data_IF_955025790310
#
_entry.id   IF_955025790310
#
_cell.length_a   1.000
_cell.length_b   1.000
_cell.length_c   1.000
_cell.angle_alpha   90.00
_cell.angle_beta   90.00
_cell.angle_gamma   90.00
#
_symmetry.space_group_name_H-M   'P 1'
#
loop_
_entity.id
_entity.type
_entity.pdbx_description
1 polymer ?
#
# COMPACT_ATOMS: atom_id res chain seq x y z
N UNK A 1 14.16 -22.93 -14.16
CA UNK A 1 14.73 -22.65 -13.23
C UNK A 1 14.68 -22.83 -11.69
N UNK A 2 14.98 -23.03 -10.93
CA UNK A 2 15.30 -23.56 -9.89
C UNK A 2 15.07 -22.61 -8.58
N UNK A 3 14.64 -22.06 -6.94
CA UNK A 3 14.79 -20.78 -6.75
C UNK A 3 14.37 -21.16 -5.14
N UNK A 4 15.34 -21.31 -4.75
CA UNK A 4 15.35 -21.81 -3.06
C UNK A 4 15.08 -19.91 -1.79
N UNK A 5 13.82 -20.34 -1.44
CA UNK A 5 13.51 -19.15 -0.62
C UNK A 5 13.74 -19.70 1.13
N UNK A 6 14.68 -19.29 1.95
CA UNK A 6 14.78 -19.60 3.25
C UNK A 6 14.20 -18.15 4.27
N UNK A 7 13.34 -18.93 5.05
CA UNK A 7 12.73 -17.53 6.16
C UNK A 7 11.44 -17.55 5.14
N UNK A 8 10.69 -18.00 4.58
CA UNK A 8 10.01 -18.05 3.13
C UNK A 8 8.47 -17.06 4.24
N UNK A 9 8.45 -17.64 5.76
CA UNK A 9 7.65 -16.84 6.48
C UNK A 9 7.59 -15.96 7.00
N UNK A 10 8.75 -15.31 7.14
CA UNK A 10 9.48 -13.83 7.61
C UNK A 10 8.80 -12.96 6.52
N UNK A 11 8.66 -11.86 7.06
CA UNK A 11 8.32 -10.42 6.22
C UNK A 11 9.26 -10.57 4.57
N UNK A 12 10.40 -10.17 4.71
CA UNK A 12 11.05 -9.97 3.73
C UNK A 12 10.62 -11.24 2.42
N UNK A 13 10.92 -12.86 3.48
CA UNK A 13 10.81 -14.09 2.40
C UNK A 13 9.44 -14.44 1.98
N UNK A 14 8.28 -13.69 2.80
CA UNK A 14 7.07 -13.38 2.30
C UNK A 14 7.00 -12.44 1.09
N UNK A 15 7.50 -11.42 0.80
CA UNK A 15 7.23 -10.45 0.27
C UNK A 15 8.15 -10.84 -1.36
N UNK A 16 9.61 -11.42 -1.34
CA UNK A 16 10.01 -11.88 -2.07
C UNK A 16 9.63 -13.05 -2.48
N UNK A 17 8.77 -13.86 -2.11
CA UNK A 17 7.65 -15.19 -2.83
C UNK A 17 6.99 -14.51 -3.64
N UNK A 18 5.83 -13.70 -3.03
CA UNK A 18 5.05 -12.84 -3.85
C UNK A 18 5.27 -12.33 -5.06
N UNK A 19 6.46 -11.67 -5.01
CA UNK A 19 7.09 -11.10 -5.75
C UNK A 19 7.31 -11.67 -7.67
N UNK A 20 8.18 -12.85 -6.86
CA UNK A 20 8.71 -13.68 -7.41
C UNK A 20 7.34 -14.63 -8.25
N UNK A 21 6.50 -15.08 -7.64
CA UNK A 21 5.29 -15.72 -8.14
C UNK A 21 4.39 -14.96 -8.54
N UNK A 22 4.50 -13.60 -8.64
CA UNK A 22 3.63 -12.62 -9.77
C UNK A 22 4.27 -13.27 -11.00
N UNK A 23 5.24 -13.68 -11.37
CA UNK A 23 6.31 -13.37 -12.50
C UNK A 23 6.04 -14.73 -13.46
N UNK A 24 5.12 -15.09 -14.39
CA UNK A 24 5.23 -16.19 -15.27
C UNK A 24 6.81 -17.07 -15.36
N UNK A 25 7.83 -16.60 -15.18
CA UNK A 25 9.38 -16.71 -15.31
C UNK A 25 9.63 -17.68 -14.33
N UNK A 26 9.42 -17.49 -12.91
CA UNK A 26 9.95 -17.58 -11.47
C UNK A 26 9.03 -18.58 -10.69
N UNK A 27 7.19 -18.32 -11.19
CA UNK A 27 6.12 -19.77 -10.32
C UNK A 27 6.68 -20.50 -10.20
N UNK A 28 6.79 -21.23 -11.36
CA UNK A 28 6.83 -23.19 -10.98
C UNK A 28 7.89 -23.71 -10.69
N UNK A 29 9.58 -22.99 -10.50
CA UNK A 29 10.67 -23.09 -9.80
C UNK A 29 10.56 -22.72 -8.24
N UNK A 30 9.80 -22.33 -8.10
CA UNK A 30 9.58 -21.49 -6.20
C UNK A 30 9.82 -22.57 -5.46
N UNK A 31 10.94 -22.84 -4.33
CA UNK A 31 10.76 -23.93 -3.19
C UNK A 31 10.70 -22.75 -1.71
N UNK A 32 9.77 -23.07 -1.22
CA UNK A 32 9.90 -22.58 0.17
C UNK A 32 10.45 -23.22 1.79
N UNK A 33 11.38 -22.52 2.12
CA UNK A 33 12.09 -23.41 3.25
C UNK A 33 11.43 -22.22 4.85
N UNK A 34 10.24 -22.81 4.78
CA UNK A 34 10.20 -22.09 6.85
C UNK A 34 11.07 -22.81 7.66
N UNK A 35 11.03 -22.45 8.77
CA UNK A 35 11.95 -22.56 9.87
C UNK A 35 12.37 -24.17 10.02
N UNK A 36 11.04 -24.89 9.77
CA UNK A 36 10.86 -26.88 10.11
C UNK A 36 11.64 -27.77 8.82
N UNK A 37 10.98 -26.84 8.00
CA UNK A 37 11.76 -27.25 6.76
C UNK A 37 13.55 -27.25 6.32
N UNK A 38 13.89 -26.14 7.16
CA UNK A 38 15.02 -25.28 6.40
C UNK A 38 15.83 -26.16 7.60
N UNK A 39 15.75 -26.95 8.58
CA UNK A 39 16.17 -28.04 9.86
C UNK A 39 16.15 -29.19 9.70
N UNK A 40 15.04 -29.53 8.80
CA UNK A 40 15.36 -30.84 8.22
C UNK A 40 16.39 -31.17 6.74
N UNK A 41 17.28 -32.18 7.58
CA UNK A 41 18.67 -32.40 6.31
C UNK A 41 17.60 -32.89 4.92
N UNK A 42 16.73 -33.74 4.86
CA UNK A 42 16.22 -34.50 3.86
C UNK A 42 15.01 -33.23 2.70
N UNK A 43 14.82 -32.73 3.37
CA UNK A 43 13.79 -31.04 3.05
C UNK A 43 14.99 -30.29 2.30
N UNK A 44 16.33 -30.07 3.31
CA UNK A 44 17.16 -28.79 2.54
C UNK A 44 18.03 -29.77 1.77
N UNK A 45 18.38 -30.70 1.81
CA UNK A 45 19.03 -31.53 0.67
C UNK A 45 18.40 -31.39 -0.83
N UNK A 46 17.07 -31.49 -0.75
CA UNK A 46 16.04 -31.76 -1.79
C UNK A 46 15.99 -30.57 -2.69
N UNK A 47 15.87 -29.58 -1.50
CA UNK A 47 15.49 -28.45 -2.06
C UNK A 47 16.92 -27.36 -2.38
N UNK A 48 17.78 -27.92 -1.90
CA UNK A 48 19.28 -27.59 -2.69
C UNK A 48 19.42 -28.14 -3.85
N UNK A 49 19.12 -29.09 -4.18
CA UNK A 49 19.27 -30.20 -5.46
C UNK A 49 19.20 -28.89 -6.63
N UNK A 50 20.46 -28.91 -7.57
CA UNK A 50 20.26 -28.80 -8.86
C UNK A 50 19.43 -26.57 -8.95
N UNK A 51 19.42 -26.29 -7.33
CA UNK A 51 19.06 -25.15 -7.46
C UNK A 51 20.39 -24.22 -8.17
N UNK A 52 19.38 -23.28 -8.70
CA UNK A 52 19.99 -21.80 -9.61
C UNK A 52 20.11 -20.78 -8.52
N UNK A 53 19.15 -19.97 -7.78
CA UNK A 53 19.23 -19.44 -6.74
C UNK A 53 18.98 -19.62 -5.60
N UNK A 54 19.37 -18.93 -4.67
CA UNK A 54 19.34 -19.51 -3.35
C UNK A 54 18.35 -17.60 -2.77
N UNK A 55 17.71 -17.24 -2.50
CA UNK A 55 17.54 -16.26 -1.35
C UNK A 55 17.47 -16.42 0.37
N UNK A 56 18.54 -15.92 1.20
CA UNK A 56 18.88 -16.60 2.29
C UNK A 56 18.40 -15.41 3.44
N UNK A 57 16.64 -15.23 3.47
CA UNK A 57 16.21 -14.33 4.24
C UNK A 57 16.10 -15.27 5.83
N UNK A 58 16.33 -16.08 6.32
CA UNK A 58 16.38 -16.80 7.25
C UNK A 58 17.17 -15.76 8.58
N UNK A 59 17.03 -15.67 9.34
CA UNK A 59 17.44 -15.23 10.52
C UNK A 59 16.95 -14.72 11.73
N UNK A 60 17.74 -14.76 12.84
CA UNK A 60 17.35 -14.51 14.70
C UNK A 60 17.96 -13.09 14.42
N UNK A 61 16.57 -12.03 14.84
CA UNK A 61 16.53 -10.84 15.04
C UNK A 61 16.54 -10.30 16.94
N UNK A 62 15.61 -11.20 16.82
CA UNK A 62 15.40 -11.15 18.55
C UNK A 62 15.17 -12.23 19.21
N UNK A 63 15.92 -12.85 20.35
CA UNK A 63 16.11 -13.57 21.20
C UNK A 63 17.25 -13.12 22.37
N UNK A 64 17.77 -14.30 22.86
CA UNK A 64 18.83 -14.05 24.12
C UNK A 64 20.40 -13.49 23.26
N UNK A 65 20.76 -12.89 23.67
CA UNK A 65 21.93 -12.22 22.98
C UNK A 65 22.88 -13.01 22.43
N UNK A 66 23.37 -14.41 23.06
CA UNK A 66 23.87 -15.69 22.47
C UNK A 66 23.36 -16.39 21.28
N UNK A 67 21.78 -16.52 21.63
CA UNK A 67 20.79 -16.98 20.40
C UNK A 67 20.95 -15.83 19.39
N UNK A 68 21.36 -14.76 19.15
CA UNK A 68 20.96 -13.96 18.27
C UNK A 68 22.59 -14.01 17.55
N UNK A 69 23.31 -14.25 18.16
CA UNK A 69 24.93 -14.20 17.83
C UNK A 69 25.42 -15.22 17.08
N UNK A 70 24.97 -16.64 17.78
CA UNK A 70 25.69 -18.04 17.72
C UNK A 70 24.52 -18.35 16.16
N UNK A 71 23.35 -18.15 16.43
CA UNK A 71 22.27 -18.37 15.76
C UNK A 71 22.58 -18.51 14.24
N UNK A 72 22.58 -17.17 14.08
CA UNK A 72 22.74 -16.55 12.71
C UNK A 72 24.11 -17.55 11.69
N UNK A 73 25.16 -17.19 12.89
CA UNK A 73 26.13 -18.27 12.40
C UNK A 73 25.81 -19.73 12.02
N UNK A 74 25.17 -20.14 12.31
CA UNK A 74 24.59 -21.28 12.82
C UNK A 74 23.85 -22.07 11.07
N UNK A 75 22.65 -20.74 10.75
CA UNK A 75 22.38 -20.71 10.12
C UNK A 75 22.72 -20.89 8.21
N UNK A 76 23.51 -20.01 8.76
CA UNK A 76 24.80 -19.77 7.24
C UNK A 76 25.59 -21.19 7.03
N UNK A 77 25.80 -21.20 8.06
CA UNK A 77 27.25 -22.74 7.92
C UNK A 77 25.99 -24.26 7.58
N UNK A 78 24.91 -23.34 7.94
CA UNK A 78 24.28 -25.41 7.91
C UNK A 78 23.31 -25.02 6.35
N UNK A 79 23.53 -23.49 6.19
CA UNK A 79 23.06 -23.82 4.24
C UNK A 79 24.56 -23.63 3.24
N UNK A 80 25.25 -23.56 3.70
CA UNK A 80 26.95 -23.78 3.05
C UNK A 80 26.88 -25.08 3.03
N UNK A 81 27.27 -26.30 4.05
CA UNK A 81 27.34 -27.39 4.49
C UNK A 81 26.49 -28.46 3.18
N UNK A 82 24.89 -27.65 3.43
CA UNK A 82 23.90 -28.27 2.42
C UNK A 82 24.48 -28.29 0.70
N UNK A 83 24.72 -27.03 0.43
CA UNK A 83 25.39 -26.75 -0.55
C UNK A 83 26.17 -27.56 -1.33
N UNK A 84 27.37 -27.90 -0.39
CA UNK A 84 28.44 -28.31 -0.55
C UNK A 84 28.27 -29.59 -0.69
N UNK A 85 27.08 -30.29 0.07
CA UNK A 85 26.63 -31.80 -0.24
C UNK A 85 26.21 -32.01 -1.64
N UNK A 86 25.73 -31.04 -1.69
CA UNK A 86 24.75 -31.48 -3.05
C UNK A 86 25.55 -30.70 -4.36
N UNK A 87 26.87 -30.49 -4.13
CA UNK A 87 27.89 -29.34 -4.97
C UNK A 87 27.48 -28.58 -5.29
N UNK A 88 26.20 -27.85 -4.94
CA UNK A 88 25.75 -26.92 -5.77
C UNK A 88 26.44 -25.63 -5.41
N UNK A 89 26.72 -24.65 -7.05
CA UNK A 89 26.75 -23.48 -6.97
C UNK A 89 25.52 -22.41 -7.37
N UNK A 90 24.15 -21.96 -6.60
CA UNK A 90 23.61 -20.83 -7.48
C UNK A 90 24.04 -19.45 -6.82
N UNK A 91 23.43 -18.48 -7.15
CA UNK A 91 23.96 -17.41 -6.66
C UNK A 91 23.32 -17.15 -5.89
N UNK A 92 23.63 -16.96 -4.89
CA UNK A 92 23.43 -16.94 -3.12
C UNK A 92 23.17 -15.36 -2.57
N UNK A 93 22.04 -15.13 -2.30
CA UNK A 93 21.43 -13.94 -2.18
C UNK A 93 21.53 -13.48 0.11
N UNK A 94 21.70 -13.02 0.43
CA UNK A 94 22.40 -13.02 1.62
C UNK A 94 21.39 -11.44 2.54
N UNK A 95 20.28 -11.93 3.09
CA UNK A 95 19.51 -10.90 3.97
C UNK A 95 20.73 -10.24 4.41
N UNK A 96 21.07 -9.26 4.83
CA UNK A 96 22.07 -8.85 5.90
C UNK A 96 21.57 -7.50 5.96
N UNK A 97 22.35 -6.84 7.57
CA UNK A 97 21.95 -5.51 7.78
C UNK A 97 23.15 -4.77 8.06
N UNK A 98 22.67 -3.30 8.39
CA UNK A 98 23.66 -2.40 8.65
C UNK A 98 24.43 -2.32 9.77
N UNK A 99 23.48 -3.15 10.65
CA UNK A 99 24.32 -3.31 11.85
C UNK A 99 25.14 -4.27 12.32
N UNK A 100 25.48 -5.07 10.90
CA UNK A 100 26.84 -5.80 10.87
C UNK A 100 28.26 -5.21 11.52
N UNK A 101 28.33 -3.87 11.26
CA UNK A 101 29.29 -3.09 11.42
C UNK A 101 29.30 -2.39 12.80
N UNK A 102 27.95 -2.89 13.54
CA UNK A 102 28.49 -2.53 14.66
C UNK A 102 28.69 -3.55 15.67
N UNK A 103 29.51 -2.98 17.10
CA UNK A 103 29.79 -4.38 18.11
C UNK A 103 28.82 -4.76 19.00
N UNK A 104 27.81 -5.79 18.37
CA UNK A 104 26.40 -5.70 19.48
C UNK A 104 25.74 -7.57 19.12
N UNK A 105 25.69 -8.14 19.65
CA UNK A 105 25.35 -9.37 19.31
C UNK A 105 24.93 -10.00 18.01
N UNK A 106 23.68 -9.33 17.37
CA UNK A 106 23.26 -9.18 16.17
C UNK A 106 24.30 -8.74 14.91
N UNK A 107 24.60 -7.80 15.14
CA UNK A 107 26.01 -7.29 14.35
C UNK A 107 27.18 -8.58 13.76
N UNK A 108 27.68 -8.85 15.36
CA UNK A 108 28.30 -10.03 15.21
C UNK A 108 27.68 -11.46 14.34
N UNK A 109 26.76 -11.67 14.63
CA UNK A 109 25.77 -12.56 14.19
C UNK A 109 26.18 -12.72 12.58
N UNK A 110 25.59 -11.74 12.67
CA UNK A 110 25.05 -11.12 11.23
C UNK A 110 26.43 -11.44 10.07
N UNK A 111 27.53 -10.57 10.63
CA UNK A 111 28.84 -10.59 9.95
C UNK A 111 29.44 -11.70 9.84
N UNK A 112 29.49 -12.92 10.92
CA UNK A 112 30.12 -14.02 11.01
C UNK A 112 29.01 -15.03 9.79
N UNK A 113 27.90 -14.60 9.78
CA UNK A 113 27.08 -15.63 8.30
C UNK A 113 27.33 -14.84 7.23
N UNK A 114 27.90 -13.37 7.01
CA UNK A 114 28.32 -13.05 5.87
C UNK A 114 29.45 -13.44 4.99
N UNK A 115 30.72 -14.02 6.89
CA UNK A 115 32.07 -14.38 6.29
C UNK A 115 31.71 -16.33 5.95
N UNK A 116 30.97 -16.51 6.52
CA UNK A 116 30.81 -18.19 6.08
C UNK A 116 30.59 -17.99 4.65
N UNK A 117 29.62 -17.44 3.91
CA UNK A 117 29.13 -17.14 2.86
C UNK A 117 30.30 -16.66 1.69
N UNK A 118 30.85 -15.83 2.02
CA UNK A 118 32.00 -15.28 1.24
C UNK A 118 32.77 -16.12 1.08
N UNK A 119 33.77 -16.88 1.90
CA UNK A 119 34.51 -18.28 2.08
C UNK A 119 33.64 -18.87 1.12
N UNK A 120 32.85 -19.42 1.54
CA UNK A 120 32.09 -20.28 0.93
C UNK A 120 31.87 -20.05 -0.90
N UNK A 121 31.87 -19.43 -1.11
CA UNK A 121 31.63 -18.73 -2.67
C UNK A 121 33.27 -18.46 -3.01
N UNK A 122 33.93 -18.07 -2.50
CA UNK A 122 35.75 -17.75 -2.90
C UNK A 122 36.01 -19.50 -3.29
N UNK A 123 35.53 -20.14 -2.35
CA UNK A 123 36.34 -21.62 -2.11
C UNK A 123 35.77 -22.38 -3.50
N UNK A 124 34.77 -22.25 -3.96
CA UNK A 124 34.12 -22.63 -5.13
C UNK A 124 33.60 -22.06 -6.13
N UNK A 125 33.94 -20.77 -6.63
CA UNK A 125 34.03 -19.88 -7.34
C UNK A 125 31.85 -19.43 -7.72
N UNK A 126 31.77 -19.75 -6.52
CA UNK A 126 29.73 -19.29 -6.71
C UNK A 126 29.52 -17.83 -6.69
N UNK A 127 28.12 -17.38 -7.27
CA UNK A 127 28.08 -15.89 -7.04
C UNK A 127 27.26 -15.43 -5.77
N UNK A 128 28.03 -14.66 -5.18
CA UNK A 128 27.39 -14.57 -3.54
C UNK A 128 27.22 -12.77 -3.84
N UNK A 129 25.92 -12.36 -3.49
CA UNK A 129 25.49 -11.00 -2.78
C UNK A 129 25.03 -10.74 -1.30
N UNK A 130 25.45 -9.84 -1.19
CA UNK A 130 25.17 -9.42 -0.02
C UNK A 130 24.25 -8.31 0.46
N UNK A 131 23.11 -8.73 0.34
CA UNK A 131 22.15 -7.56 0.67
C UNK A 131 22.07 -6.58 2.11
N UNK A 132 22.66 -5.19 1.65
CA UNK A 132 23.05 -4.62 3.19
C UNK A 132 21.50 -3.69 3.29
N UNK A 133 20.83 -4.29 4.26
CA UNK A 133 19.51 -3.65 4.64
C UNK A 133 19.08 -3.09 5.73
N UNK A 134 18.27 -1.81 5.43
CA UNK A 134 18.28 -0.62 6.50
C UNK A 134 16.91 -1.55 7.62
N UNK A 135 16.22 -0.52 8.22
CA UNK A 135 14.91 -0.79 8.59
C UNK A 135 13.80 -1.73 7.32
N UNK A 136 13.55 -2.79 8.23
CA UNK A 136 12.39 -3.08 6.62
C UNK A 136 11.38 -3.08 6.96
N UNK A 137 10.64 -2.54 6.41
CA UNK A 137 8.79 -2.60 6.79
C UNK A 137 7.99 -3.15 5.58
N UNK A 138 7.12 -3.11 5.95
CA UNK A 138 5.48 -3.83 4.79
C UNK A 138 4.73 -4.61 4.98
N UNK A 139 3.52 -4.80 4.88
CA UNK A 139 2.14 -5.87 4.83
C UNK A 139 2.85 -7.06 6.20
N UNK A 140 1.89 -7.39 6.99
CA UNK A 140 2.42 -8.59 7.62
C UNK A 140 3.65 -8.58 8.32
N UNK A 141 4.34 -7.69 8.84
CA UNK A 141 4.81 -7.30 9.51
C UNK A 141 4.84 -7.81 11.28
N UNK A 142 5.47 -8.43 12.27
CA UNK A 142 5.37 -8.92 13.40
C UNK A 142 5.15 -7.64 14.33
N UNK A 143 4.25 -6.97 14.87
CA UNK A 143 4.30 -6.12 16.18
C UNK A 143 5.15 -6.52 17.24
N UNK A 144 5.63 -5.61 18.14
CA UNK A 144 6.10 -5.99 19.45
C UNK A 144 7.87 -6.85 18.71
N UNK A 145 8.21 -6.83 17.49
CA UNK A 145 9.21 -7.75 17.59
C UNK A 145 10.94 -6.73 17.44
N UNK A 146 10.77 -6.60 15.98
CA UNK A 146 12.46 -5.87 15.21
C UNK A 146 11.70 -4.70 14.89
N UNK A 147 10.46 -4.10 14.68
CA UNK A 147 10.30 -2.76 14.08
C UNK A 147 9.08 -1.79 14.85
N UNK A 148 9.42 -0.42 15.00
CA UNK A 148 8.84 0.17 15.58
C UNK A 148 7.53 0.41 14.70
N UNK A 149 7.54 0.86 13.44
CA UNK A 149 6.80 0.97 12.46
C UNK A 149 5.63 0.08 13.06
N UNK A 150 5.57 -1.24 13.05
CA UNK A 150 4.60 -2.72 12.67
C UNK A 150 4.03 -2.43 14.03
N UNK A 151 4.49 -1.93 15.53
CA UNK A 151 4.37 -1.68 16.62
C UNK A 151 3.42 -0.44 16.63
N UNK A 152 3.71 0.61 15.99
CA UNK A 152 2.43 1.95 15.90
C UNK A 152 1.67 1.39 15.13
N UNK A 153 1.49 0.56 14.26
CA UNK A 153 0.31 0.07 13.14
C UNK A 153 -0.38 -0.70 14.17
N UNK A 154 -0.31 -1.48 14.52
CA UNK A 154 -0.85 -2.39 15.77
C UNK A 154 -1.50 -1.27 16.40
N UNK A 155 -0.62 -0.64 17.74
CA UNK A 155 -1.15 0.33 18.79
C UNK A 155 -2.32 1.07 18.18
N UNK A 156 -1.87 1.59 16.99
CA UNK A 156 -3.04 2.41 15.87
C UNK A 156 -4.40 1.49 15.46
N UNK A 157 -4.13 1.13 15.15
CA UNK A 157 -5.56 -0.89 15.14
C UNK A 157 -5.98 -0.71 15.98
N UNK A 158 -5.22 -1.33 17.07
CA UNK A 158 -5.99 -1.42 18.18
C UNK A 158 -6.67 0.12 19.45
N UNK A 159 -6.52 1.17 18.86
CA UNK A 159 -6.55 1.89 19.72
C UNK A 159 -6.05 1.95 20.69
N UNK A 160 -4.72 1.49 20.85
CA UNK A 160 -4.04 1.71 22.29
C UNK A 160 -3.05 3.34 22.19
N UNK A 161 -2.28 3.77 23.14
CA UNK A 161 -1.13 4.85 23.08
C UNK A 161 -0.06 4.56 22.48
N UNK A 162 0.75 4.78 21.85
CA UNK A 162 1.77 4.69 21.15
C UNK A 162 3.03 5.60 22.06
N UNK A 163 3.85 4.17 22.28
CA UNK A 163 4.97 4.14 22.75
C UNK A 163 6.10 4.86 21.80
N UNK A 164 6.35 5.97 21.62
CA UNK A 164 7.25 6.69 20.69
C UNK A 164 8.57 7.07 21.82
N UNK A 165 9.69 6.14 21.34
CA UNK A 165 10.77 7.13 21.93
C UNK A 165 11.46 7.83 20.51
N UNK A 166 11.43 9.24 21.29
CA UNK A 166 11.37 10.36 20.82
C UNK A 166 13.21 10.79 20.56
N UNK A 167 14.11 9.93 20.45
CA UNK A 167 15.28 10.45 19.44
C UNK A 167 15.83 8.70 18.86
N UNK A 168 15.15 8.23 19.02
CA UNK A 168 15.32 7.30 17.75
C UNK A 168 15.65 7.90 16.15
N UNK A 169 16.34 7.20 15.38
CA UNK A 169 16.42 7.82 13.86
C UNK A 169 16.52 5.51 13.10
N UNK A 170 15.41 6.18 12.23
CA UNK A 170 15.20 4.92 11.44
C UNK A 170 16.11 4.94 9.86
N UNK A 171 16.17 4.38 9.04
CA UNK A 171 15.95 4.18 7.87
C UNK A 171 15.42 3.05 7.60
N UNK A 172 13.93 3.40 6.72
CA UNK A 172 12.97 2.69 6.29
C UNK A 172 13.19 2.32 5.23
N UNK A 173 13.15 0.83 4.41
CA UNK A 173 12.88 0.23 2.76
C UNK A 173 11.61 -0.43 3.17
N UNK A 174 10.75 -0.43 2.39
CA UNK A 174 10.11 -1.58 1.98
C UNK A 174 10.27 -2.64 1.24
N UNK A 175 9.65 -3.77 2.19
CA UNK A 175 10.22 -5.13 1.53
C UNK A 175 9.62 -5.32 0.26
N UNK A 176 9.33 -4.77 -0.65
CA UNK A 176 8.34 -4.76 -2.10
C UNK A 176 10.15 -4.45 -2.84
N UNK A 177 10.19 -3.27 -2.42
CA UNK A 177 11.62 -2.62 -3.10
C UNK A 177 12.66 -3.38 -2.84
N UNK A 178 12.88 -4.09 -1.87
CA UNK A 178 13.55 -5.22 -1.55
C UNK A 178 13.61 -6.55 -2.57
N UNK A 179 12.55 -6.65 -2.35
CA UNK A 179 12.08 -7.77 -3.73
C UNK A 179 12.52 -7.35 -4.92
N UNK A 180 12.21 -6.72 -5.44
CA UNK A 180 12.19 -6.04 -6.82
C UNK A 180 13.99 -6.10 -6.55
N UNK A 181 14.58 -5.37 -6.01
CA UNK A 181 16.03 -5.24 -6.17
C UNK A 181 17.07 -6.48 -6.15
N UNK A 182 16.36 -7.57 -5.34
CA UNK A 182 17.05 -9.08 -5.45
C UNK A 182 17.06 -9.66 -7.35
N UNK A 183 15.52 -8.96 -7.97
CA UNK A 183 15.50 -9.31 -9.42
C UNK A 183 16.41 -9.24 -9.93
N UNK A 184 16.23 -7.72 -9.92
CA UNK A 184 17.20 -6.76 -10.60
C UNK A 184 18.58 -7.37 -10.63
N UNK A 185 19.25 -7.55 -9.57
CA UNK A 185 20.43 -8.05 -8.82
C UNK A 185 20.71 -9.45 -9.44
N UNK A 186 19.86 -10.19 -9.28
CA UNK A 186 20.09 -11.17 -10.13
C UNK A 186 19.95 -11.21 -12.01
N UNK A 187 19.03 -10.50 -12.43
CA UNK A 187 18.81 -10.54 -13.80
C UNK A 187 20.39 -9.94 -14.40
N UNK A 188 21.21 -9.03 -13.39
CA UNK A 188 22.21 -8.96 -13.78
C UNK A 188 23.59 -9.41 -13.40
N UNK A 189 23.35 -10.69 -13.41
CA UNK A 189 24.17 -11.70 -12.35
C UNK A 189 25.27 -10.54 -11.00
N UNK A 190 24.94 -9.32 -10.33
CA UNK A 190 25.77 -8.60 -9.77
C UNK A 190 26.00 -9.58 -8.38
N UNK A 191 27.38 -9.92 -8.33
CA UNK A 191 27.61 -10.16 -7.06
C UNK A 191 28.40 -9.27 -5.94
N UNK A 192 28.86 -9.43 -5.14
CA UNK A 192 29.47 -8.48 -3.86
C UNK A 192 28.21 -7.47 -2.86
N UNK A 193 29.06 -6.61 -2.46
CA UNK A 193 28.11 -6.15 -1.60
C UNK A 193 26.81 -5.27 -2.20
N UNK A 194 25.58 -4.98 -2.28
CA UNK A 194 24.26 -4.42 -2.82
C UNK A 194 23.48 -3.62 -1.47
N UNK A 195 24.51 -2.27 -1.11
CA UNK A 195 23.28 -1.71 -0.26
C UNK A 195 22.54 -1.04 -0.46
N UNK A 196 20.99 -1.31 0.46
CA UNK A 196 19.97 -0.75 -0.44
C UNK A 196 19.80 0.28 0.34
N UNK A 197 19.52 1.70 0.04
CA UNK A 197 19.03 2.82 0.58
C UNK A 197 17.66 2.73 0.93
N UNK A 198 17.00 3.33 2.32
CA UNK A 198 15.85 3.15 2.72
C UNK A 198 15.31 5.20 2.73
N UNK A 199 14.53 5.47 3.19
CA UNK A 199 14.46 6.67 3.23
C UNK A 199 14.27 6.94 5.33
N UNK A 200 15.66 8.30 5.63
CA UNK A 200 15.73 8.30 6.55
C UNK A 200 14.92 9.21 7.38
N UNK A 201 14.55 8.93 8.88
CA UNK A 201 13.63 10.00 9.35
C UNK A 201 13.54 9.44 11.15
N UNK A 202 13.23 10.61 11.39
CA UNK A 202 13.21 9.68 13.24
C UNK A 202 11.74 8.84 14.17
N UNK A 203 12.13 8.52 14.85
CA UNK A 203 11.09 7.36 15.11
C UNK A 203 9.62 8.60 15.10
N UNK A 204 9.84 9.88 15.97
CA UNK A 204 8.83 10.26 16.15
C UNK A 204 8.25 10.66 15.00
N UNK A 205 8.57 11.12 13.72
CA UNK A 205 8.50 11.28 12.40
C UNK A 205 7.81 10.22 11.62
N UNK A 206 7.99 9.04 12.06
CA UNK A 206 7.59 7.73 11.28
C UNK A 206 6.12 7.88 12.34
N UNK A 207 6.10 7.61 13.63
CA UNK A 207 4.97 7.76 13.94
C UNK A 207 3.74 8.98 14.06
N UNK A 208 3.93 10.38 13.74
CA UNK A 208 3.48 11.41 13.28
C UNK A 208 2.94 10.91 11.81
N UNK A 209 3.32 10.67 11.15
CA UNK A 209 2.70 10.14 9.90
C UNK A 209 1.41 9.14 10.08
N UNK A 210 1.97 8.04 10.62
CA UNK A 210 0.95 7.07 10.72
C UNK A 210 -0.11 7.38 11.55
N UNK A 211 -0.09 8.44 12.70
CA UNK A 211 -0.98 9.07 13.29
C UNK A 211 -2.00 9.84 12.41
N UNK A 212 -1.20 10.52 11.47
CA UNK A 212 -2.13 11.78 10.43
C UNK A 212 -3.23 10.64 9.43
N UNK A 213 -2.15 9.81 8.71
CA UNK A 213 -2.70 8.62 7.72
C UNK A 213 -4.01 7.68 8.92
N UNK A 214 -3.90 7.39 9.56
CA UNK A 214 -4.76 7.01 10.76
C UNK A 214 -5.93 7.82 11.04
N UNK A 215 -6.03 8.98 11.30
CA UNK A 215 -6.26 9.80 11.85
C UNK A 215 -7.82 10.40 10.58
N UNK A 216 -6.60 10.53 9.99
CA UNK A 216 -7.85 10.84 8.22
C UNK A 216 -8.54 10.19 7.89
N UNK A 217 -7.69 8.74 7.89
CA UNK A 217 -8.70 7.35 7.36
C UNK A 217 -9.94 7.01 8.35
N UNK A 218 -9.13 7.64 9.03
CA UNK A 218 -10.91 7.10 10.26
C UNK A 218 -12.10 7.77 10.33
N UNK A 219 -11.52 9.76 9.54
CA UNK A 219 -12.70 10.44 9.33
C UNK A 219 -13.08 10.67 7.85
N UNK A 220 -13.10 9.27 7.24
CA UNK A 220 -13.05 8.98 6.14
C UNK A 220 -12.26 9.76 4.94
N UNK A 221 -11.44 10.61 5.04
CA UNK A 221 -10.62 10.76 3.90
C UNK A 221 -9.21 10.35 4.04
N UNK A 222 -9.32 9.63 2.89
CA UNK A 222 -7.76 8.52 2.01
C UNK A 222 -6.70 10.26 2.04
N UNK A 223 -5.44 9.75 3.10
CA UNK A 223 -4.37 10.71 2.94
C UNK A 223 -4.07 10.77 1.68
N UNK A 224 -2.74 11.67 1.24
CA UNK A 224 -1.91 12.13 0.53
C UNK A 224 -1.03 11.03 -0.23
N UNK A 225 -1.18 10.00 -0.98
CA UNK A 225 -0.50 9.06 -1.25
C UNK A 225 0.32 9.34 -2.60
N UNK A 226 0.29 10.89 -2.91
CA UNK A 226 1.31 10.55 -4.34
C UNK A 226 3.04 10.51 -4.12
N UNK A 227 3.39 10.51 -3.01
CA UNK A 227 4.35 10.00 -2.39
C UNK A 227 4.56 8.22 -2.62
N UNK A 228 5.43 8.04 -2.82
CA UNK A 228 5.61 6.20 -3.36
C UNK A 228 5.65 5.47 -1.61
N UNK A 229 6.56 6.14 -0.84
CA UNK A 229 6.24 5.95 0.51
C UNK A 229 6.04 6.22 1.72
N UNK A 230 4.94 7.10 1.74
CA UNK A 230 3.92 7.70 2.09
C UNK A 230 2.41 6.16 1.59
N UNK A 231 2.69 5.79 0.46
CA UNK A 231 1.99 4.78 -0.05
C UNK A 231 1.67 3.23 0.38
N UNK A 232 3.36 3.02 0.61
CA UNK A 232 3.33 1.88 1.37
C UNK A 232 3.29 2.08 2.47
N UNK A 233 3.88 3.09 3.60
CA UNK A 233 3.42 3.55 5.10
C UNK A 233 1.91 3.22 4.83
N UNK A 234 1.29 3.38 4.07
CA UNK A 234 -0.68 3.46 4.21
C UNK A 234 -1.06 2.48 4.13
N UNK A 235 -0.68 1.57 3.17
CA UNK A 235 -1.08 -0.01 2.80
C UNK A 235 -0.34 -1.25 3.89
N UNK A 236 1.38 -0.62 4.64
CA UNK A 236 1.16 -1.44 6.13
C UNK A 236 -0.02 -0.87 7.06
N UNK A 237 -0.22 0.17 7.19
CA UNK A 237 -0.96 0.70 8.13
C UNK A 237 -2.51 -0.26 8.14
N UNK A 238 -2.90 -0.04 6.86
CA UNK A 238 -4.63 -0.85 6.27
C UNK A 238 -4.27 -2.32 6.31
N UNK A 239 -2.97 -2.83 6.57
CA UNK A 239 -2.92 -4.64 6.50
C UNK A 239 -2.99 -4.66 7.95
N UNK A 240 -2.78 -4.09 9.01
CA UNK A 240 -3.31 -4.12 10.81
C UNK A 240 -4.41 -3.65 10.98
N UNK A 241 -5.21 -2.62 10.25
CA UNK A 241 -6.94 -2.64 10.18
C UNK A 241 -7.82 -3.79 10.03
N UNK A 242 -7.08 -4.38 9.25
CA UNK A 242 -8.10 -5.76 8.18
C UNK A 242 -8.09 -6.54 9.00
N UNK A 243 -9.22 -7.38 9.36
CA UNK A 243 -10.05 -7.40 8.59
C UNK A 243 -11.27 -6.18 9.76
N UNK A 244 -10.40 -6.28 10.99
CA UNK A 244 -11.80 -5.80 11.65
C UNK A 244 -12.36 -4.54 11.53
N UNK A 245 -11.66 -3.83 10.85
CA UNK A 245 -11.84 -2.27 10.72
C UNK A 245 -13.36 -2.05 9.26
N UNK A 246 -13.19 -3.37 8.97
CA UNK A 246 -14.27 -3.30 7.79
C UNK A 246 -15.60 -4.36 8.24
N UNK A 247 -16.71 -4.26 7.65
CA UNK A 247 -17.25 -3.18 6.68
C UNK A 247 -17.65 -1.94 7.74
N UNK A 248 -16.89 -0.73 7.01
CA UNK A 248 -17.18 0.39 7.58
C UNK A 248 -18.55 0.94 6.99
N UNK A 249 -20.27 1.47 7.92
CA UNK A 249 -20.82 1.86 7.26
C UNK A 249 -21.05 3.41 6.68
N UNK A 250 -21.55 4.11 5.76
CA UNK A 250 -21.65 5.03 5.55
C UNK A 250 -22.96 5.71 5.99
N UNK A 251 -22.77 6.90 6.02
CA UNK A 251 -23.96 8.02 6.77
C UNK A 251 -24.90 8.15 5.77
N UNK A 252 -26.03 7.68 5.17
CA UNK A 252 -26.93 7.93 4.36
C UNK A 252 -28.26 8.85 4.78
N UNK A 253 -28.13 9.96 4.21
CA UNK A 253 -28.95 11.51 4.10
C UNK A 253 -29.86 10.47 3.21
N UNK A 254 -31.87 10.69 3.71
CA UNK A 254 -32.77 10.66 2.98
C UNK A 254 -34.00 11.62 2.85
N UNK A 255 -34.49 11.97 2.28
CA UNK A 255 -35.46 12.21 1.96
C UNK A 255 -36.87 12.26 1.37
N UNK A 256 -37.65 12.83 0.74
CA UNK A 256 -38.90 12.59 -0.08
C UNK A 256 -38.17 12.84 -2.02
N UNK A 257 -37.42 12.85 -1.79
CA UNK A 257 -36.50 13.53 -3.06
C UNK A 257 -35.65 12.56 -3.65
N UNK A 258 -35.48 11.18 -2.65
CA UNK A 258 -34.47 10.66 -2.61
C UNK A 258 -33.38 10.45 -1.61
N UNK A 259 -32.07 9.26 -1.72
CA UNK A 259 -31.37 9.76 -0.68
C UNK A 259 -29.73 9.91 -1.47
N UNK A 260 -29.10 10.27 -0.19
CA UNK A 260 -26.90 10.22 -0.60
C UNK A 260 -26.47 10.28 0.01
N UNK A 261 -25.29 9.72 -0.08
CA UNK A 261 -23.88 9.31 0.69
C UNK A 261 -22.94 9.37 0.06
N UNK A 262 -22.12 10.11 1.33
CA UNK A 262 -20.60 10.68 0.74
C UNK A 262 -20.02 9.06 0.75
N UNK A 263 -19.32 8.32 -0.66
CA UNK A 263 -18.64 7.57 -1.12
C UNK A 263 -17.02 7.87 -0.91
N UNK A 264 -16.15 8.49 -1.44
CA UNK A 264 -14.75 8.82 -1.47
C UNK A 264 -14.73 10.15 -0.99
N UNK A 265 -13.96 10.07 -0.25
CA UNK A 265 -13.00 11.61 -0.10
C UNK A 265 -11.80 11.78 0.60
N UNK A 266 -10.65 12.32 -0.39
CA UNK A 266 -9.21 12.27 -0.66
C UNK A 266 -8.67 13.66 -0.61
N UNK A 267 -7.66 13.66 0.03
CA UNK A 267 -7.29 14.77 0.72
C UNK A 267 -6.18 15.78 -0.54
N UNK A 268 -6.13 14.94 -1.68
CA UNK A 268 -5.66 15.40 -2.98
C UNK A 268 -6.08 15.08 -4.18
N UNK A 269 -7.80 14.69 -3.96
CA UNK A 269 -8.52 13.98 -5.10
C UNK A 269 -10.11 14.35 -5.44
N UNK A 270 -10.27 15.19 -4.09
CA UNK A 270 -11.49 15.76 -4.07
C UNK A 270 -12.61 14.60 -3.37
N UNK A 271 -14.37 14.89 -3.38
CA UNK A 271 -14.74 14.05 -2.81
C UNK A 271 -15.80 13.51 -4.26
N UNK A 272 -15.97 12.59 -3.99
CA UNK A 272 -16.74 11.55 -5.38
C UNK A 272 -18.26 11.23 -4.03
N UNK A 273 -19.29 11.32 -4.20
CA UNK A 273 -20.79 11.17 -3.48
C UNK A 273 -21.92 10.72 -4.57
N UNK A 274 -22.77 9.49 -3.69
CA UNK A 274 -23.99 9.15 -4.98
C UNK A 274 -25.03 9.65 -4.33
N UNK A 275 -26.45 10.38 -5.12
CA UNK A 275 -27.43 9.83 -4.69
C UNK A 275 -27.91 9.48 -6.02
N UNK A 276 -29.43 8.75 -4.92
CA UNK A 276 -31.12 8.63 -5.81
C UNK A 276 -31.95 9.88 -5.92
N UNK A 277 -32.44 10.03 -7.21
CA UNK A 277 -33.63 10.78 -7.06
C UNK A 277 -34.72 10.09 -7.84
N UNK A 278 -35.97 10.32 -7.18
CA UNK A 278 -37.33 9.60 -7.27
C UNK A 278 -37.94 10.92 -8.61
N UNK A 279 -38.55 10.06 -9.46
CA UNK A 279 -39.24 10.20 -10.65
C UNK A 279 -39.73 11.57 -10.67
N UNK A 280 -39.37 12.74 -11.73
CA UNK A 280 -40.04 14.03 -11.60
C UNK A 280 -39.31 15.10 -10.51
N UNK A 281 -38.66 14.42 -10.01
CA UNK A 281 -37.82 15.35 -9.45
C UNK A 281 -36.95 16.14 -9.43
N UNK A 282 -36.36 17.34 -9.54
CA UNK A 282 -35.44 18.21 -10.06
C UNK A 282 -34.42 18.49 -8.97
N UNK A 283 -33.14 18.07 -8.51
CA UNK A 283 -32.05 18.56 -7.48
C UNK A 283 -30.94 19.46 -8.21
N UNK A 284 -30.47 20.79 -7.75
CA UNK A 284 -29.54 21.57 -8.37
C UNK A 284 -30.04 23.00 -7.90
N UNK A 285 -30.34 23.73 -9.00
CA UNK A 285 -30.45 25.17 -9.09
C UNK A 285 -29.63 26.22 -8.13
N UNK A 286 -28.30 25.95 -8.84
CA UNK A 286 -27.25 26.78 -7.89
C UNK A 286 -26.13 26.73 -8.91
N UNK A 287 -25.47 27.98 -8.19
CA UNK A 287 -23.97 28.11 -9.27
C UNK A 287 -23.30 27.99 -8.30
N UNK A 288 -21.49 28.23 -8.94
CA UNK A 288 -20.31 28.20 -8.21
C UNK A 288 -19.17 29.31 -8.10
N UNK A 289 -18.61 29.59 -7.44
CA UNK A 289 -17.50 30.64 -8.17
C UNK A 289 -16.16 30.19 -8.93
N UNK A 290 -15.88 28.89 -7.41
CA UNK A 290 -14.46 28.43 -7.89
C UNK A 290 -14.75 26.58 -8.17
N UNK A 291 -15.66 26.89 -7.33
CA UNK A 291 -15.75 24.69 -7.32
C UNK A 291 -16.07 23.84 -8.60
N UNK A 292 -15.53 23.13 -8.82
CA UNK A 292 -15.03 22.05 -10.23
C UNK A 292 -16.40 21.07 -9.88
N UNK A 293 -16.80 20.69 -10.51
CA UNK A 293 -18.09 19.50 -9.92
C UNK A 293 -18.36 18.36 -11.34
N UNK A 294 -18.66 17.38 -11.54
CA UNK A 294 -18.78 16.22 -12.60
C UNK A 294 -19.84 15.39 -12.16
N UNK A 295 -20.86 15.35 -13.40
CA UNK A 295 -22.14 14.82 -12.94
C UNK A 295 -22.10 13.56 -13.60
N UNK A 296 -22.19 12.42 -13.35
CA UNK A 296 -22.23 10.86 -14.20
C UNK A 296 -23.39 10.02 -13.84
N UNK A 297 -24.34 10.46 -14.56
CA UNK A 297 -25.87 8.89 -14.35
C UNK A 297 -25.02 7.69 -14.60
N UNK A 298 -25.49 7.04 -14.04
CA UNK A 298 -25.10 5.58 -13.84
C UNK A 298 -26.16 4.61 -13.85
N UNK A 299 -27.51 5.35 -13.15
CA UNK A 299 -28.33 4.16 -13.36
C UNK A 299 -29.98 5.06 -13.98
N UNK A 300 -30.60 5.03 -14.73
CA UNK A 300 -31.94 5.76 -14.97
C UNK A 300 -31.33 7.01 -16.08
N UNK A 301 -32.76 7.64 -16.70
CA UNK A 301 -32.06 8.90 -17.37
C UNK A 301 -32.92 10.19 -16.65
N UNK A 302 -31.84 11.13 -17.33
CA UNK A 302 -32.00 12.74 -16.69
C UNK A 302 -31.90 13.28 -17.34
N UNK A 303 -32.53 14.59 -17.32
CA UNK A 303 -32.01 15.92 -17.87
C UNK A 303 -30.74 16.99 -17.05
N UNK A 304 -29.92 17.40 -17.95
CA UNK A 304 -28.95 18.50 -16.94
C UNK A 304 -29.02 19.09 -17.56
N UNK A 305 -29.29 20.60 -17.30
CA UNK A 305 -29.62 22.16 -17.45
C UNK A 305 -28.49 22.98 -16.94
N UNK A 306 -28.03 23.72 -17.62
CA UNK A 306 -26.95 24.67 -17.49
C UNK A 306 -27.33 26.36 -18.11
N UNK A 307 -27.55 26.82 -17.46
CA UNK A 307 -27.24 28.61 -17.87
C UNK A 307 -26.70 29.18 -17.33
N UNK A 308 -26.12 30.23 -18.12
CA UNK A 308 -24.74 31.37 -17.37
C UNK A 308 -25.54 31.92 -16.39
N UNK A 309 -24.90 32.57 -15.85
CA UNK A 309 -25.59 33.66 -15.43
C UNK A 309 -25.69 35.10 -15.79
N UNK A 310 -26.85 35.87 -15.92
CA UNK A 310 -27.10 36.70 -16.09
C UNK A 310 -27.51 36.77 -18.14
N UNK A 311 -27.62 35.33 -17.98
CA UNK A 311 -28.30 34.81 -19.74
C UNK A 311 -29.55 34.03 -19.49
N UNK A 312 -30.18 33.99 -20.78
CA UNK A 312 -31.46 33.30 -20.81
C UNK A 312 -31.44 32.13 -21.54
N UNK A 313 -29.64 32.06 -21.98
CA UNK A 313 -29.63 30.56 -22.80
C UNK A 313 -29.83 29.35 -21.94
N UNK A 314 -30.54 28.44 -21.93
CA UNK A 314 -30.26 27.30 -21.20
C UNK A 314 -29.66 26.04 -22.30
N UNK A 315 -28.56 25.51 -22.02
CA UNK A 315 -28.07 24.52 -22.70
C UNK A 315 -28.89 22.83 -22.12
N UNK A 316 -29.20 21.98 -22.28
CA UNK A 316 -29.93 20.90 -21.78
C UNK A 316 -28.84 19.43 -22.47
N UNK A 317 -28.53 18.45 -21.16
CA UNK A 317 -27.88 17.31 -21.71
C UNK A 317 -29.01 16.36 -21.01
N UNK A 318 -29.04 15.11 -22.28
CA UNK A 318 -30.11 13.89 -21.93
C UNK A 318 -28.97 12.98 -21.87
N UNK A 319 -29.17 12.38 -20.62
CA UNK A 319 -27.87 11.16 -20.15
C UNK A 319 -28.71 10.42 -19.15
N UNK A 320 -27.96 9.47 -20.00
CA UNK A 320 -28.80 8.00 -19.40
C UNK A 320 -27.49 7.37 -18.81
N UNK A 321 -27.41 6.17 -17.85
CA UNK A 321 -26.86 5.04 -16.93
C UNK A 321 -27.17 3.89 -18.68
N UNK A 322 -27.47 3.70 -19.39
CA UNK A 322 -27.77 2.41 -20.32
C UNK A 322 -26.13 3.10 -21.23
N UNK A 323 -26.43 4.44 -21.55
CA UNK A 323 -24.69 5.00 -21.93
C UNK A 323 -24.11 6.14 -21.36
N UNK A 324 -23.12 5.67 -20.73
CA UNK A 324 -22.96 6.54 -19.29
C UNK A 324 -21.89 8.18 -20.53
N UNK A 325 -22.02 9.01 -19.83
CA UNK A 325 -21.91 10.02 -20.04
C UNK A 325 -21.86 11.34 -18.73
N UNK A 326 -20.81 11.88 -18.91
CA UNK A 326 -20.21 13.24 -17.68
C UNK A 326 -20.94 14.14 -17.91
N UNK A 327 -20.91 15.50 -17.70
CA UNK A 327 -21.20 16.57 -17.90
C UNK A 327 -20.83 17.58 -16.54
N UNK A 328 -19.75 18.40 -17.35
CA UNK A 328 -19.03 19.28 -15.90
C UNK A 328 -19.83 20.87 -15.47
N UNK A 329 -19.73 21.09 -14.70
CA UNK A 329 -20.37 21.69 -14.28
C UNK A 329 -19.14 23.31 -14.55
N UNK A 330 -19.79 24.02 -15.35
CA UNK A 330 -19.21 25.16 -15.18
C UNK A 330 -19.42 26.62 -13.95
N UNK A 331 -18.24 27.08 -13.77
CA UNK A 331 -18.40 28.14 -12.88
C UNK A 331 -19.28 29.23 -13.66
N UNK A 332 -19.82 29.70 -12.26
CA UNK A 332 -20.84 30.66 -12.99
C UNK A 332 -21.88 30.88 -13.83
N UNK A 333 -22.27 29.38 -13.25
CA UNK A 333 -23.62 28.67 -14.62
C UNK A 333 -24.16 28.24 -13.31
N UNK A 334 -25.42 28.52 -13.10
CA UNK A 334 -26.29 27.91 -12.64
C UNK A 334 -27.29 26.10 -13.03
N UNK A 335 -26.92 25.05 -12.47
CA UNK A 335 -27.45 23.93 -13.07
C UNK A 335 -28.17 23.60 -12.36
N UNK A 336 -29.18 22.47 -12.49
CA UNK A 336 -29.51 21.59 -12.59
C UNK A 336 -29.91 20.65 -12.89
N UNK A 337 -30.41 19.16 -11.92
CA UNK A 337 -30.40 17.80 -12.67
C UNK A 337 -32.02 17.71 -12.54
N UNK A 338 -32.65 16.92 -13.07
CA UNK A 338 -34.40 16.22 -13.20
C UNK A 338 -34.38 14.83 -13.53
N UNK A 339 -34.94 13.77 -12.80
CA UNK A 339 -35.20 12.65 -13.34
C UNK A 339 -36.04 12.48 -14.01
N UNK A 340 -36.30 11.88 -15.61
CA UNK A 340 -37.15 12.21 -16.26
C UNK A 340 -37.47 10.44 -16.88
N UNK A 341 -37.33 9.83 -16.03
CA UNK A 341 -37.55 8.37 -16.45
C UNK A 341 -38.71 7.96 -15.42
N UNK A 342 -39.08 6.53 -15.49
CA UNK A 342 -40.08 6.24 -14.65
C UNK A 342 -39.64 5.46 -13.42
N UNK A 343 -37.90 5.34 -13.04
CA UNK A 343 -37.28 4.30 -12.04
C UNK A 343 -37.17 5.67 -11.39
N UNK A 344 -36.21 5.09 -10.20
CA UNK A 344 -35.04 6.06 -9.59
C UNK A 344 -33.62 6.32 -10.13
N UNK A 345 -33.29 7.52 -10.09
CA UNK A 345 -32.23 8.41 -11.35
C UNK A 345 -31.06 7.67 -9.95
N UNK A 346 -29.99 7.13 -9.87
CA UNK A 346 -28.47 7.08 -9.55
C UNK A 346 -27.97 7.74 -10.46
N UNK A 347 -26.96 9.01 -9.85
CA UNK A 347 -26.52 9.72 -9.85
C UNK A 347 -24.82 9.87 -9.18
N UNK A 348 -24.07 9.44 -9.75
CA UNK A 348 -22.12 10.21 -9.09
C UNK A 348 -22.21 11.37 -9.43
N UNK A 349 -21.60 12.01 -8.10
CA UNK A 349 -21.15 13.38 -8.15
C UNK A 349 -19.70 13.24 -7.99
N UNK A 350 -19.35 14.17 -8.34
CA UNK A 350 -17.74 13.85 -7.46
C UNK A 350 -17.33 15.72 -8.07
N UNK A 351 -16.79 16.17 -6.62
CA UNK A 351 -16.13 17.71 -7.14
C UNK A 351 -14.54 17.66 -6.07
N UNK A 352 -13.79 18.75 -6.57
CA UNK A 352 -12.55 18.59 -6.37
C UNK A 352 -12.20 19.13 -5.45
N UNK A 353 -12.94 19.25 -4.60
CA UNK A 353 -13.05 19.75 -2.74
C UNK A 353 -13.80 18.82 -2.21
N UNK A 354 -13.14 18.98 -0.79
CA UNK A 354 -14.23 17.87 0.13
C UNK A 354 -15.61 19.32 0.73
N UNK A 355 -16.43 18.83 0.53
CA UNK A 355 -17.54 19.69 1.05
C UNK A 355 -17.58 20.07 2.91
N UNK A 356 -16.75 21.99 3.03
CA UNK A 356 -16.89 22.63 3.68
C UNK A 356 -18.21 23.41 3.71
N UNK A 357 -19.20 23.11 5.11
CA UNK A 357 -20.24 23.61 5.50
C UNK A 357 -20.42 25.27 5.76
N UNK A 358 -18.91 25.69 6.41
CA UNK A 358 -18.52 27.24 6.80
C UNK A 358 -18.13 28.18 5.24
N UNK A 359 -17.81 27.11 4.35
CA UNK A 359 -17.54 28.06 3.18
C UNK A 359 -18.23 26.90 1.76
N UNK A 360 -18.89 26.76 1.28
CA UNK A 360 -20.13 25.88 0.63
C UNK A 360 -19.74 26.08 -0.86
N UNK A 361 -19.47 27.09 -0.86
CA UNK A 361 -19.21 27.74 -2.87
C UNK A 361 -20.82 27.80 -3.62
N UNK A 362 -21.52 27.75 -2.85
CA UNK A 362 -22.93 27.22 -3.11
C UNK A 362 -24.00 28.25 -3.19
N UNK A 363 -24.59 29.00 -3.86
CA UNK A 363 -25.44 29.56 -4.88
C UNK A 363 -26.43 29.50 -5.44
N UNK A 364 -28.03 29.60 -3.94
CA UNK A 364 -28.96 29.25 -5.01
C UNK A 364 -29.38 30.56 -6.36
N UNK A 365 -29.87 30.12 -7.80
CA UNK A 365 -29.91 30.32 -8.88
C UNK A 365 -30.92 29.41 -9.30
N UNK A 366 -32.50 29.67 -9.97
CA UNK A 366 -32.91 28.86 -10.62
C UNK A 366 -32.62 28.74 -12.00
N UNK A 367 -32.22 27.79 -12.63
CA UNK A 367 -32.29 27.51 -13.97
C UNK A 367 -33.26 27.46 -14.69
N UNK A 368 -34.21 27.53 -14.72
CA UNK A 368 -35.88 27.87 -15.00
C UNK A 368 -36.35 28.89 -14.58
N UNK A 369 -36.38 30.26 -14.96
CA UNK A 369 -37.19 31.20 -15.03
C UNK A 369 -38.55 30.87 -14.32
N UNK A 370 -39.32 31.37 -13.34
CA UNK A 370 -40.47 31.20 -13.21
C UNK A 370 -41.29 32.27 -14.41
N UNK A 371 -40.85 32.90 -14.26
CA UNK A 371 -41.37 34.01 -15.12
C UNK A 371 -41.49 33.85 -16.62
N UNK A 372 -40.92 33.47 -17.41
CA UNK A 372 -40.58 33.45 -19.06
C UNK A 372 -41.80 32.54 -19.53
N UNK A 373 -42.35 31.69 -18.84
CA UNK A 373 -43.64 30.57 -19.04
C UNK A 373 -44.86 30.96 -19.23
N UNK A 374 -45.03 32.69 -19.73
CA UNK A 374 -46.55 33.07 -20.03
C UNK A 374 -46.47 33.90 -21.26
#
# INVERSE_FOLDING_TARGET
MKIVITGANGLLGRHVHLYLRAQPAYREGLVLLDRHAFQDDAALMAALEGVDWVIHCAGINRDSEERVEQGNRELAERLVEGLSKTAATPHLFYANSIQRGRDVPYGRGKQAAHRAFAQWAEGCGAHYTELVLPHVFGEGGKPHYNSALHTFCHQLAAGDELAINGTGQLELLHAQDIARAVVEAFERAQSGELRLEGRTMSVASAAGKLIDMHRSYTSDVIPDLRDPFDLQLFNTLRSFLYPRYYPKALTLHSDDRGALFEGVKNRNGGQAFLSTTKPGITRGNHYHFNKVERFLVVKGQAVIRIRRLLDDHIEEFHVSGDAPAYVDMPTLHTHSITNIGDEELLTLFWSHEIFDPEKPDTYFEPVLNPEASN
#
